data_IF_428054928510
#
_entry.id   IF_428054928510
#
_cell.length_a   1.000
_cell.length_b   1.000
_cell.length_c   1.000
_cell.angle_alpha   90.00
_cell.angle_beta   90.00
_cell.angle_gamma   90.00
#
_symmetry.space_group_name_H-M   'P 1'
#
loop_
_entity.id
_entity.type
_entity.pdbx_description
1 polymer ?
#
# COMPACT_ATOMS: atom_id res chain seq x y z
N UNK A 1 -15.37 1.20 -19.62
CA UNK A 1 -13.97 1.63 -20.05
C UNK A 1 -13.58 3.23 -20.39
N UNK A 2 -14.28 3.58 -20.97
CA UNK A 2 -14.07 5.49 -21.28
C UNK A 2 -13.53 6.23 -20.37
N UNK A 3 -14.35 6.05 -19.10
CA UNK A 3 -14.20 6.75 -17.68
C UNK A 3 -12.62 6.92 -17.07
N UNK A 4 -12.21 5.60 -17.44
CA UNK A 4 -10.79 5.36 -16.82
C UNK A 4 -9.84 5.76 -17.91
N UNK A 5 -9.91 6.13 -18.98
CA UNK A 5 -8.95 6.52 -19.80
C UNK A 5 -9.52 8.05 -19.52
N UNK A 6 -10.41 8.45 -19.64
CA UNK A 6 -11.02 9.95 -19.54
C UNK A 6 -10.30 10.38 -17.93
N UNK A 7 -10.03 10.13 -16.74
CA UNK A 7 -9.52 10.12 -15.66
C UNK A 7 -8.08 9.82 -16.31
N UNK A 8 -7.82 9.07 -17.02
CA UNK A 8 -6.00 9.11 -16.99
C UNK A 8 -5.49 9.97 -17.80
N UNK A 9 -6.51 10.53 -18.94
CA UNK A 9 -5.88 11.99 -20.00
C UNK A 9 -5.72 12.83 -18.62
N UNK A 10 -6.97 13.13 -18.59
CA UNK A 10 -7.43 14.31 -17.26
C UNK A 10 -6.01 14.59 -16.00
N UNK A 11 -5.16 13.61 -16.02
CA UNK A 11 -4.54 13.22 -14.63
C UNK A 11 -4.75 13.21 -13.54
N UNK A 12 -5.82 11.88 -13.77
CA UNK A 12 -6.11 12.03 -12.07
C UNK A 12 -5.72 10.33 -12.32
N UNK A 13 -4.87 9.89 -11.84
CA UNK A 13 -4.21 8.49 -11.74
C UNK A 13 -5.22 8.00 -10.57
N UNK A 14 -5.00 7.74 -9.11
CA UNK A 14 -6.28 7.48 -8.71
C UNK A 14 -7.47 7.26 -9.07
N UNK A 15 -8.25 8.06 -9.31
CA UNK A 15 -9.58 7.42 -10.22
C UNK A 15 -9.24 6.59 -11.43
N UNK A 16 -8.54 6.65 -12.13
CA UNK A 16 -8.41 5.38 -13.51
C UNK A 16 -7.50 3.90 -12.86
N UNK A 17 -6.76 4.20 -11.67
CA UNK A 17 -6.28 3.07 -11.01
C UNK A 17 -7.55 2.27 -10.42
N UNK A 18 -8.56 3.11 -9.60
CA UNK A 18 -9.72 2.36 -9.02
C UNK A 18 -10.86 1.69 -10.18
N UNK A 19 -10.95 2.93 -11.22
CA UNK A 19 -11.95 1.83 -12.53
C UNK A 19 -11.26 0.85 -13.17
N UNK A 20 -9.57 1.06 -13.47
CA UNK A 20 -8.90 -0.28 -13.99
C UNK A 20 -8.91 -1.69 -12.76
N UNK A 21 -8.86 -1.67 -11.53
CA UNK A 21 -9.56 -2.57 -10.53
C UNK A 21 -10.00 -3.19 -10.31
N UNK A 22 -11.40 -2.01 -10.28
CA UNK A 22 -12.98 -3.01 -10.34
C UNK A 22 -12.64 -3.91 -11.87
N UNK A 23 -12.18 -3.51 -12.96
CA UNK A 23 -12.38 -4.41 -13.90
C UNK A 23 -11.97 -5.36 -14.23
N UNK A 24 -10.51 -5.86 -13.25
CA UNK A 24 -9.79 -6.97 -13.28
C UNK A 24 -8.23 -6.13 -13.72
N UNK A 25 -8.49 -4.73 -14.52
CA UNK A 25 -7.26 -5.02 -15.37
C UNK A 25 -6.30 -4.35 -14.77
N UNK A 26 -5.46 -5.26 -13.53
CA UNK A 26 -4.26 -4.64 -12.66
C UNK A 26 -3.08 -3.92 -13.51
N UNK A 27 -2.54 -4.47 -14.48
CA UNK A 27 -1.77 -4.18 -15.23
C UNK A 27 -1.78 -2.54 -16.15
N UNK A 28 -2.91 -1.83 -16.49
CA UNK A 28 -3.41 -0.44 -16.67
C UNK A 28 -3.39 0.34 -15.48
N UNK A 29 -4.07 -0.18 -14.64
CA UNK A 29 -4.06 0.08 -12.93
C UNK A 29 -2.50 0.50 -12.82
N UNK A 30 -1.63 -0.05 -12.81
CA UNK A 30 0.05 0.21 -12.39
C UNK A 30 -0.13 1.17 -13.65
N UNK A 31 0.01 1.01 -14.80
CA UNK A 31 0.62 1.66 -16.31
C UNK A 31 0.27 3.45 -15.65
N UNK A 32 -1.01 3.89 -15.13
CA UNK A 32 -1.51 4.65 -14.93
C UNK A 32 -0.38 5.70 -13.90
N UNK A 33 0.25 4.75 -12.93
CA UNK A 33 0.82 5.30 -11.86
C UNK A 33 2.68 5.43 -13.07
N UNK A 34 3.01 4.79 -13.51
CA UNK A 34 4.16 4.48 -14.23
C UNK A 34 4.60 5.63 -15.72
N UNK A 35 2.96 5.71 -16.20
CA UNK A 35 2.86 7.56 -17.19
C UNK A 35 3.43 8.42 -16.57
N UNK A 36 3.34 8.65 -15.07
CA UNK A 36 3.43 9.67 -14.46
C UNK A 36 5.04 9.77 -13.62
N UNK A 37 5.50 8.69 -13.22
CA UNK A 37 6.72 8.24 -12.72
C UNK A 37 6.69 7.78 -11.30
N UNK A 38 5.38 7.66 -10.86
CA UNK A 38 5.58 7.11 -9.42
C UNK A 38 5.22 5.64 -9.60
N UNK A 39 6.85 5.24 -9.83
CA UNK A 39 6.97 3.53 -10.52
C UNK A 39 6.94 3.08 -9.09
N UNK A 40 7.12 3.40 -7.36
CA UNK A 40 6.59 2.83 -6.31
C UNK A 40 5.40 2.87 -5.97
N UNK A 41 4.48 3.89 -6.58
CA UNK A 41 2.82 2.96 -6.59
C UNK A 41 1.88 2.18 -7.54
N UNK A 42 3.17 2.34 -8.91
CA UNK A 42 2.96 1.66 -9.83
C UNK A 42 3.22 -0.04 -8.91
N UNK A 43 3.95 -0.32 -8.87
CA UNK A 43 4.53 -1.88 -8.25
C UNK A 43 3.82 -2.14 -6.78
N UNK A 44 3.29 -1.00 -5.83
CA UNK A 44 2.36 -1.74 -5.02
C UNK A 44 1.20 -1.99 -5.55
N UNK A 45 0.33 -1.48 -6.82
CA UNK A 45 -0.70 -1.69 -7.09
C UNK A 45 -0.20 -3.19 -7.83
N UNK A 46 0.52 -3.78 -8.46
CA UNK A 46 0.67 -4.39 -8.74
C UNK A 46 0.92 -5.78 -7.68
N UNK A 47 2.16 -5.48 -6.91
CA UNK A 47 2.11 -6.03 -5.86
C UNK A 47 1.10 -6.92 -5.09
N UNK A 48 -0.25 -5.89 -4.58
CA UNK A 48 -0.91 -6.32 -3.85
C UNK A 48 -2.45 -6.80 -4.47
N UNK A 49 -3.16 -6.04 -6.14
CA UNK A 49 -3.66 -6.90 -6.39
C UNK A 49 -3.49 -7.91 -7.80
N UNK A 50 -2.13 -7.97 -7.93
CA UNK A 50 -1.93 -8.48 -9.37
C UNK A 50 -1.38 -9.95 -9.02
N UNK A 51 -1.34 -11.01 -10.08
CA UNK A 51 -1.06 -12.31 -9.96
C UNK A 51 0.55 -12.55 -9.59
N UNK A 52 1.03 -13.91 -9.81
CA UNK A 52 2.48 -14.02 -9.44
C UNK A 52 3.22 -13.15 -10.68
N UNK A 53 3.20 -13.11 -11.85
CA UNK A 53 3.59 -12.19 -13.07
C UNK A 53 3.99 -11.14 -12.38
N UNK A 54 2.70 -10.41 -12.28
CA UNK A 54 2.41 -8.79 -12.15
C UNK A 54 3.54 -8.57 -10.57
N UNK A 55 3.60 -9.59 -9.73
CA UNK A 55 4.36 -9.41 -8.63
C UNK A 55 5.63 -9.37 -8.79
N UNK A 56 6.21 -10.32 -9.99
CA UNK A 56 7.71 -10.02 -10.39
C UNK A 56 7.79 -8.90 -10.83
N UNK A 57 7.04 -8.13 -11.90
CA UNK A 57 6.90 -6.82 -12.27
C UNK A 57 7.08 -5.86 -11.46
N UNK A 58 6.42 -5.92 -9.95
CA UNK A 58 6.36 -4.87 -8.92
C UNK A 58 7.59 -5.02 -8.59
N UNK A 59 8.40 -6.38 -8.10
CA UNK A 59 9.66 -5.77 -7.64
C UNK A 59 10.79 -5.94 -8.86
N UNK A 60 10.48 -5.81 -9.41
CA UNK A 60 11.44 -4.77 -10.85
C UNK A 60 11.34 -3.60 -10.84
N UNK A 61 9.91 -3.09 -10.80
CA UNK A 61 9.56 -1.84 -10.75
C UNK A 61 10.60 -0.92 -9.05
N UNK A 62 9.98 -1.85 -8.06
CA UNK A 62 10.71 -1.20 -7.18
C UNK A 62 12.17 -1.33 -6.82
N UNK A 63 12.64 -2.15 -7.59
CA UNK A 63 14.22 -2.12 -7.37
C UNK A 63 14.74 -1.11 -8.14
N UNK A 64 14.00 -0.73 -8.98
CA UNK A 64 14.42 0.38 -10.42
C UNK A 64 14.13 1.91 -10.22
N UNK A 65 12.90 2.10 -8.77
CA UNK A 65 12.71 3.25 -7.96
C UNK A 65 13.72 3.67 -7.50
N UNK A 66 14.09 4.97 -8.24
CA UNK A 66 15.01 5.74 -7.05
C UNK A 66 14.11 6.51 -5.55
N UNK A 67 14.49 6.75 -4.98
CA UNK A 67 14.48 7.07 -3.64
C UNK A 67 14.94 8.23 -3.51
N UNK A 68 14.72 9.36 -3.01
CA UNK A 68 15.00 10.60 -2.77
C UNK A 68 15.00 11.16 -1.29
N UNK A 69 13.85 10.39 -0.43
CA UNK A 69 13.85 10.52 1.13
C UNK A 69 13.70 8.93 1.78
N UNK A 70 14.06 9.23 3.12
CA UNK A 70 13.76 8.04 4.16
C UNK A 70 12.33 7.31 3.92
N UNK A 71 11.14 8.28 3.75
CA UNK A 71 9.70 7.90 3.49
C UNK A 71 9.74 6.83 2.56
N UNK A 72 10.11 7.20 1.16
CA UNK A 72 10.00 6.48 0.09
C UNK A 72 10.90 5.24 0.07
N UNK A 73 12.02 5.43 0.38
CA UNK A 73 13.06 4.36 1.14
C UNK A 73 12.03 2.77 1.85
N UNK A 74 11.59 3.54 2.47
CA UNK A 74 10.70 2.79 3.29
C UNK A 74 9.44 2.18 2.58
N UNK A 75 8.72 2.65 1.88
CA UNK A 75 7.70 2.66 0.94
C UNK A 75 8.03 1.07 0.11
N UNK A 76 9.24 1.52 -0.59
CA UNK A 76 10.09 0.62 -1.41
C UNK A 76 10.21 -0.41 -0.41
N UNK A 77 11.12 -0.52 0.63
CA UNK A 77 11.14 -1.96 1.55
C UNK A 77 9.87 -2.82 1.83
N UNK A 78 8.62 -2.06 1.91
CA UNK A 78 7.18 -2.90 2.03
C UNK A 78 7.16 -3.00 0.83
N UNK A 79 7.38 -3.05 -0.36
CA UNK A 79 6.77 -3.43 -1.57
C UNK A 79 7.66 -4.38 -2.12
N UNK A 80 8.78 -4.27 -1.44
CA UNK A 80 10.20 -5.64 -1.83
C UNK A 80 9.69 -6.54 -0.93
N UNK A 81 9.59 -6.21 0.46
CA UNK A 81 8.79 -7.65 1.68
C UNK A 81 7.80 -8.08 1.11
N UNK A 82 7.02 -7.43 0.81
CA UNK A 82 5.21 -8.03 -0.04
C UNK A 82 5.52 -9.23 -1.15
N UNK A 83 6.45 -8.49 -1.85
CA UNK A 83 6.76 -9.17 -3.11
C UNK A 83 7.54 -10.77 -2.89
N UNK A 84 8.66 -10.42 -2.42
CA UNK A 84 9.25 -11.50 -1.64
C UNK A 84 8.78 -12.59 -0.85
N UNK A 85 7.55 -12.17 0.23
CA UNK A 85 6.71 -13.03 0.64
C UNK A 85 5.53 -13.61 -0.63
N UNK A 86 5.02 -13.17 -1.30
CA UNK A 86 3.88 -13.31 -2.15
C UNK A 86 4.90 -14.33 -3.37
N UNK A 87 6.07 -14.30 -3.49
CA UNK A 87 6.94 -14.88 -4.51
C UNK A 87 7.64 -16.26 -3.83
N UNK A 88 7.18 -16.29 -2.03
CA UNK A 88 7.95 -17.04 -1.26
C UNK A 88 9.52 -16.96 -1.65
N UNK A 89 10.21 -16.17 -2.31
CA UNK A 89 11.78 -15.65 -2.48
C UNK A 89 12.32 -15.48 -0.66
N UNK A 90 13.62 -15.65 -0.73
CA UNK A 90 13.79 -15.77 1.12
C UNK A 90 14.04 -14.16 1.06
N UNK A 91 14.31 -13.05 2.28
CA UNK A 91 14.78 -11.83 2.09
C UNK A 91 14.14 -11.32 3.67
N UNK A 92 14.10 -10.28 3.86
CA UNK A 92 13.54 -9.46 4.77
C UNK A 92 11.83 -9.49 4.76
N UNK A 93 11.43 -10.29 5.65
CA UNK A 93 9.96 -10.28 5.98
C UNK A 93 9.06 -9.74 6.08
N UNK A 94 7.56 -9.37 5.04
CA UNK A 94 7.04 -7.86 5.38
C UNK A 94 6.39 -8.07 7.14
N UNK A 95 5.93 -9.03 7.52
CA UNK A 95 5.41 -9.09 9.41
C UNK A 95 6.72 -8.42 9.93
N UNK A 96 8.13 -8.80 9.79
CA UNK A 96 9.19 -8.47 10.65
C UNK A 96 9.21 -6.95 10.50
N UNK A 97 9.17 -6.33 9.01
CA UNK A 97 9.59 -4.87 8.44
C UNK A 97 8.61 -4.20 9.54
N UNK A 98 7.10 -4.78 9.63
CA UNK A 98 5.67 -3.39 9.65
C UNK A 98 5.71 -4.16 11.02
N UNK A 99 6.43 -4.64 11.81
CA UNK A 99 6.65 -4.73 13.65
C UNK A 99 7.43 -3.78 13.96
N UNK A 100 8.81 -4.18 13.17
CA UNK A 100 9.43 -2.30 13.35
C UNK A 100 9.10 -0.97 12.73
N UNK A 101 8.32 -0.94 11.87
CA UNK A 101 7.57 0.25 11.48
C UNK A 101 6.29 0.44 12.86
N UNK A 102 5.84 -0.37 13.45
CA UNK A 102 4.56 -0.07 14.54
C UNK A 102 5.18 0.38 15.40
N UNK A 103 6.48 -0.33 15.84
CA UNK A 103 7.30 0.07 16.96
C UNK A 103 8.15 2.15 17.07
N UNK A 104 8.64 2.21 15.95
CA UNK A 104 9.16 3.04 15.53
C UNK A 104 8.60 4.28 13.91
N UNK A 105 7.37 4.02 14.35
CA UNK A 105 6.72 5.01 13.29
C UNK A 105 7.24 6.32 12.96
N UNK A 106 7.99 6.46 11.60
CA UNK A 106 9.05 8.11 11.79
C UNK A 106 8.03 9.31 11.22
N UNK A 107 8.26 9.98 12.39
CA UNK A 107 7.91 11.41 12.43
C UNK A 107 8.16 12.21 10.87
N UNK A 108 7.62 12.07 9.46
CA UNK A 108 8.09 11.93 8.23
C UNK A 108 7.11 12.96 7.92
N UNK A 109 7.00 13.60 6.71
CA UNK A 109 6.13 14.10 5.74
C UNK A 109 5.89 12.86 5.09
N UNK A 110 4.48 12.16 4.97
CA UNK A 110 3.66 11.12 4.23
C UNK A 110 3.66 10.48 5.03
N UNK A 111 3.80 10.26 6.41
CA UNK A 111 3.42 9.00 7.57
C UNK A 111 2.37 8.69 7.34
N UNK A 112 1.48 9.29 6.66
CA UNK A 112 0.00 8.45 6.38
C UNK A 112 -0.21 7.69 5.49
N UNK A 113 0.59 8.37 4.21
CA UNK A 113 0.92 7.60 3.33
C UNK A 113 1.53 6.36 3.45
N UNK A 114 2.61 6.59 3.89
CA UNK A 114 3.20 5.22 4.69
C UNK A 114 2.63 4.22 5.14
N UNK A 115 1.82 4.80 6.34
CA UNK A 115 0.94 3.80 6.90
C UNK A 115 -0.30 3.08 5.99
N UNK A 116 -0.84 3.64 5.08
CA UNK A 116 -1.79 3.59 4.25
C UNK A 116 -1.14 2.10 3.16
N UNK A 117 0.26 2.11 3.20
CA UNK A 117 1.38 1.48 2.09
C UNK A 117 1.22 0.43 3.20
N UNK A 118 1.60 0.27 4.68
CA UNK A 118 2.06 -0.91 5.63
C UNK A 118 0.61 -1.92 5.56
N UNK A 119 -0.06 -0.74 6.00
CA UNK A 119 -1.65 -1.55 5.65
C UNK A 119 -2.21 -2.70 4.59
N UNK A 120 -1.99 -1.71 3.50
CA UNK A 120 -2.47 -2.69 2.17
C UNK A 120 -1.30 -3.72 1.90
N UNK A 121 -0.40 -3.67 2.37
CA UNK A 121 0.71 -4.88 2.15
C UNK A 121 0.01 -5.82 3.27
N UNK A 122 -0.27 -5.49 4.70
CA UNK A 122 -0.25 -6.33 5.52
C UNK A 122 -1.76 -6.92 5.51
N UNK A 123 -2.52 -6.72 4.97
CA UNK A 123 -3.84 -6.92 4.77
C UNK A 123 -3.95 -7.85 3.03
N UNK A 124 -2.95 -7.59 2.34
CA UNK A 124 -2.61 -8.38 1.29
C UNK A 124 -1.91 -9.97 1.60
N UNK A 125 -1.31 -10.26 3.23
CA UNK A 125 -0.88 -11.19 3.72
C UNK A 125 -1.86 -11.97 4.84
N UNK A 126 -3.33 -10.99 4.70
CA UNK A 126 -4.49 -11.55 5.81
C UNK A 126 -4.25 -11.23 6.59
N UNK A 127 -2.64 -10.20 7.42
CA UNK A 127 -2.52 -10.05 8.59
C UNK A 127 -2.86 -8.68 9.36
N UNK A 128 -4.41 -8.79 9.28
CA UNK A 128 -5.64 -7.84 9.91
C UNK A 128 -5.15 -7.40 11.19
N UNK A 129 -3.98 -7.83 12.04
CA UNK A 129 -3.47 -7.99 13.11
C UNK A 129 -2.21 -6.44 13.04
N UNK A 130 -1.67 -6.58 12.07
CA UNK A 130 -0.49 -5.87 11.58
C UNK A 130 -1.09 -3.97 11.42
N UNK A 131 -2.52 -4.44 10.57
CA UNK A 131 -3.01 -3.40 10.16
C UNK A 131 -3.40 -2.54 11.15
N UNK A 132 -3.97 -3.15 12.27
CA UNK A 132 -4.51 -3.09 13.21
C UNK A 132 -3.67 -2.13 14.51
N UNK A 133 -2.25 -2.54 14.26
CA UNK A 133 -1.16 -1.90 15.41
C UNK A 133 -0.41 -0.92 14.44
N UNK A 134 -0.56 -1.09 13.66
CA UNK A 134 -0.05 -0.12 12.21
C UNK A 134 -1.06 1.33 12.28
N UNK A 135 -1.88 1.35 12.59
CA UNK A 135 -3.32 2.44 12.44
C UNK A 135 -3.36 3.31 14.19
N UNK A 136 -3.10 2.06 14.78
CA UNK A 136 -2.93 2.43 16.59
C UNK A 136 -1.57 3.30 16.65
N UNK A 137 -0.44 2.97 16.00
CA UNK A 137 0.83 3.36 15.70
C UNK A 137 0.95 5.07 15.51
N UNK A 138 0.03 4.95 14.20
CA UNK A 138 -0.33 6.45 13.73
C UNK A 138 -0.82 7.25 15.16
N UNK A 139 -2.11 6.67 15.37
CA UNK A 139 -3.06 7.47 16.01
C UNK A 139 -2.50 8.20 17.43
N UNK A 140 -1.11 7.34 18.23
CA UNK A 140 -0.30 7.26 18.88
C UNK A 140 0.70 8.71 18.52
N UNK A 141 1.22 8.52 17.43
CA UNK A 141 2.09 9.16 16.96
C UNK A 141 1.40 10.99 16.38
N UNK A 142 0.00 10.82 16.86
CA UNK A 142 -0.64 12.56 16.68
C UNK A 142 -1.45 12.64 15.36
N UNK A 143 -1.29 11.60 14.62
CA UNK A 143 -2.08 11.67 12.82
C UNK A 143 -3.22 11.65 13.03
N UNK A 144 -3.65 13.31 13.03
CA UNK A 144 -5.51 13.14 13.60
C UNK A 144 -6.43 12.92 12.32
N UNK A 145 -6.22 12.40 11.73
CA UNK A 145 -6.75 11.26 10.38
C UNK A 145 -6.89 9.82 10.68
N UNK A 146 -5.68 9.27 11.38
CA UNK A 146 -5.75 8.02 11.15
C UNK A 146 -7.00 7.56 12.21
N UNK A 147 -7.51 7.95 13.27
CA UNK A 147 -8.99 7.72 13.78
C UNK A 147 -9.99 7.48 12.48
N UNK A 148 -9.90 8.62 11.73
CA UNK A 148 -10.79 7.95 10.47
C UNK A 148 -10.33 7.40 10.00
N UNK A 149 -9.10 7.11 9.35
CA UNK A 149 -8.76 5.56 8.63
C UNK A 149 -9.12 4.30 9.10
N UNK A 150 -8.72 4.47 10.53
CA UNK A 150 -9.07 3.13 11.44
C UNK A 150 -10.43 2.81 11.07
N UNK A 151 -11.37 3.52 11.36
CA UNK A 151 -12.97 3.18 11.43
C UNK A 151 -13.38 2.95 9.61
N UNK A 152 -13.09 2.97 8.65
CA UNK A 152 -13.44 3.29 7.19
C UNK A 152 -12.59 2.10 6.86
N UNK A 153 -11.29 1.43 7.53
CA UNK A 153 -10.83 -0.02 7.23
C UNK A 153 -11.50 -0.88 8.35
N UNK A 154 -11.98 -0.93 9.23
CA UNK A 154 -12.43 -1.66 9.98
C UNK A 154 -14.08 -2.08 9.63
N UNK A 155 -14.47 -0.95 9.35
CA UNK A 155 -15.84 -1.24 8.70
C UNK A 155 -15.85 -2.50 7.28
N UNK A 156 -14.85 -2.09 6.58
CA UNK A 156 -14.52 -2.89 5.29
C UNK A 156 -13.96 -4.25 5.54
N UNK A 157 -12.84 -3.90 6.53
CA UNK A 157 -12.33 -5.83 6.83
C UNK A 157 -12.67 -6.39 7.91
N UNK A 158 -13.07 -6.08 8.81
CA UNK A 158 -13.94 -6.66 10.27
C UNK A 158 -15.63 -6.58 10.27
N UNK A 159 -16.05 -6.08 9.37
CA UNK A 159 -17.58 -6.30 9.01
C UNK A 159 -18.59 -5.54 9.94
N UNK A 160 -18.22 -4.13 10.44
CA UNK A 160 -18.37 -3.41 11.11
C UNK A 160 -18.41 -3.09 12.62
N UNK A 161 -18.25 -2.11 13.27
CA UNK A 161 -18.03 -1.71 14.69
C UNK A 161 -18.14 -2.35 15.81
N UNK A 162 -17.26 -4.06 15.90
CA UNK A 162 -17.74 -4.92 17.36
C UNK A 162 -16.31 -4.23 18.02
N UNK A 163 -16.68 -3.38 18.74
CA UNK A 163 -15.76 -3.18 19.93
C UNK A 163 -15.07 -1.70 20.03
N UNK A 164 -15.74 -0.28 20.50
CA UNK A 164 -15.21 0.16 20.64
C UNK A 164 -15.51 0.50 22.24
N UNK A 165 -14.51 0.00 23.30
CA UNK A 165 -14.56 0.43 25.16
C UNK A 165 -15.24 2.03 25.17
N UNK A 166 -16.39 1.65 25.62
CA UNK A 166 -17.26 2.98 26.42
C UNK A 166 -15.90 2.99 27.59
#
# INVERSE_FOLDING_TARGET
MEAARCYRLAGRPAEAESCYLRAGRVGEAAACWEERGDLLRAALVLAVHGEQEHVRQAAVLATAARTRDDNQRLRRDIVLALCGDRLGTGGRRLPALLTDLERDLPDTHGRAVLVEWAVLAADTLGRHDLSAALHAAAHRGGDRGAATRWRAWAERTLGGSAGIPH
#
